data_IF_574110589058
#
_entry.id   IF_574110589058
#
_cell.length_a   1.000
_cell.length_b   1.000
_cell.length_c   1.000
_cell.angle_alpha   90.00
_cell.angle_beta   90.00
_cell.angle_gamma   90.00
#
_symmetry.space_group_name_H-M   'P 1'
#
loop_
_entity.id
_entity.type
_entity.pdbx_description
1 polymer ?
#
# COMPACT_ATOMS: atom_id res chain seq x y z
N UNK A 1 10.42 -11.69 17.84
CA UNK A 1 11.53 -10.69 16.92
C UNK A 1 10.92 -9.52 16.27
N UNK A 2 10.64 -8.27 17.43
CA UNK A 2 9.47 -7.73 16.61
C UNK A 2 10.09 -5.94 16.51
N UNK A 3 10.07 -5.67 15.39
CA UNK A 3 10.62 -4.73 15.61
C UNK A 3 11.32 -4.10 13.95
N UNK A 4 10.90 -3.34 13.17
CA UNK A 4 10.75 -2.56 11.67
C UNK A 4 12.54 -2.07 11.63
N UNK A 5 12.73 -1.30 13.39
CA UNK A 5 13.92 -0.55 13.99
C UNK A 5 14.46 -1.73 14.74
N UNK A 6 15.62 -2.37 14.88
CA UNK A 6 16.62 -2.96 15.46
C UNK A 6 17.35 -2.06 15.73
N UNK A 7 17.77 -1.35 16.97
CA UNK A 7 18.52 -0.08 18.03
C UNK A 7 19.67 -0.82 17.96
N UNK A 8 20.95 -0.09 16.73
CA UNK A 8 21.90 -0.09 17.32
C UNK A 8 22.45 1.51 17.77
N UNK A 9 21.49 1.72 18.89
CA UNK A 9 21.17 2.41 19.53
C UNK A 9 22.63 4.02 19.98
N UNK A 10 23.80 3.38 19.95
CA UNK A 10 24.93 4.08 20.28
C UNK A 10 25.86 4.81 19.29
N UNK A 11 25.22 4.38 18.10
CA UNK A 11 25.84 5.30 17.26
C UNK A 11 25.31 5.85 15.99
N UNK A 12 24.04 5.98 16.42
CA UNK A 12 23.39 6.76 15.47
C UNK A 12 23.17 6.21 14.25
N UNK A 13 22.93 4.70 14.03
CA UNK A 13 22.78 3.83 13.06
C UNK A 13 21.92 3.00 13.79
N UNK A 14 20.68 2.83 12.75
CA UNK A 14 19.38 1.78 12.23
C UNK A 14 19.21 0.74 11.46
N UNK A 15 18.80 -0.30 11.54
CA UNK A 15 18.24 -1.01 10.64
C UNK A 15 16.82 -0.99 9.87
N UNK A 16 16.70 -0.69 9.01
CA UNK A 16 15.22 -0.90 8.46
C UNK A 16 15.02 -2.59 7.72
N UNK A 17 13.90 -3.63 7.53
CA UNK A 17 13.77 -4.64 7.26
C UNK A 17 12.86 -4.19 6.28
N UNK A 18 13.51 -4.54 4.74
CA UNK A 18 12.50 -4.55 3.50
C UNK A 18 12.38 -6.13 3.14
N UNK A 19 11.56 -6.17 2.18
CA UNK A 19 11.49 -7.10 1.69
C UNK A 19 11.52 -7.55 0.00
N UNK A 20 12.82 -7.65 -0.50
CA UNK A 20 13.32 -7.68 -1.61
C UNK A 20 13.88 -9.04 -1.69
N UNK A 21 13.51 -8.95 -3.65
CA UNK A 21 14.30 -10.73 -4.20
C UNK A 21 13.70 -11.59 -3.58
N UNK A 22 12.42 -12.06 -2.81
CA UNK A 22 12.28 -13.04 -2.13
C UNK A 22 12.78 -13.02 -0.69
N UNK A 23 13.81 -12.25 -0.04
CA UNK A 23 13.95 -12.34 1.36
C UNK A 23 13.75 -10.96 1.63
N UNK A 24 13.87 -11.30 3.16
CA UNK A 24 14.17 -9.57 4.28
C UNK A 24 15.69 -9.38 4.33
N UNK A 25 15.79 -8.28 3.69
CA UNK A 25 17.34 -7.47 3.56
C UNK A 25 16.85 -6.29 4.53
N UNK A 26 18.23 -5.92 5.33
CA UNK A 26 18.11 -5.28 6.55
C UNK A 26 19.28 -3.69 5.89
N UNK A 27 18.74 -2.88 5.33
CA UNK A 27 18.81 -1.55 5.06
C UNK A 27 19.40 -0.71 6.42
N UNK A 28 20.98 -0.37 6.48
CA UNK A 28 21.37 0.12 7.55
C UNK A 28 21.35 1.67 7.05
N UNK A 29 20.83 2.73 7.81
CA UNK A 29 20.90 4.04 7.56
C UNK A 29 21.29 5.04 8.69
N UNK A 30 21.81 5.92 8.73
CA UNK A 30 22.45 7.15 9.61
C UNK A 30 20.66 7.70 10.13
N UNK A 31 20.76 8.77 11.24
CA UNK A 31 19.97 9.35 11.82
C UNK A 31 19.77 11.52 11.26
N UNK A 32 20.64 10.90 10.02
CA UNK A 32 20.64 12.38 9.14
C UNK A 32 19.30 12.76 8.58
N UNK A 33 19.02 13.38 8.57
CA UNK A 33 17.42 13.75 7.63
C UNK A 33 17.80 14.76 6.43
N UNK A 34 16.97 14.67 4.97
CA UNK A 34 17.15 15.93 4.55
C UNK A 34 15.94 17.22 5.19
N UNK A 35 16.74 18.43 5.55
CA UNK A 35 15.51 19.42 5.85
C UNK A 35 15.57 20.38 5.22
N UNK A 36 13.93 21.14 5.05
CA UNK A 36 13.66 22.21 4.10
C UNK A 36 14.34 23.38 4.78
N UNK A 37 14.95 24.01 3.83
CA UNK A 37 16.15 25.23 4.54
C UNK A 37 15.00 26.61 4.88
N UNK A 38 14.90 26.96 5.82
CA UNK A 38 14.23 28.41 6.53
C UNK A 38 12.66 27.77 7.14
N UNK A 39 12.76 26.93 6.67
CA UNK A 39 11.05 26.10 7.43
C UNK A 39 11.38 25.53 8.71
N UNK A 40 10.35 25.18 9.43
CA UNK A 40 10.13 24.55 10.35
C UNK A 40 9.07 23.74 10.70
N UNK A 41 8.80 23.27 11.90
CA UNK A 41 7.71 21.90 12.11
C UNK A 41 6.87 23.00 13.58
N UNK A 42 5.96 22.87 13.53
CA UNK A 42 5.19 22.82 15.13
C UNK A 42 4.81 21.66 15.70
N UNK A 43 4.88 21.25 17.05
CA UNK A 43 4.50 20.52 17.49
C UNK A 43 2.91 20.61 17.25
N UNK A 44 2.16 19.54 16.54
CA UNK A 44 0.81 19.34 16.62
C UNK A 44 0.36 20.04 15.26
N UNK A 45 1.22 20.36 14.59
CA UNK A 45 0.98 21.39 13.63
C UNK A 45 2.08 20.80 12.50
N UNK A 46 1.72 19.97 10.90
CA UNK A 46 2.20 19.66 10.29
C UNK A 46 2.98 20.94 9.12
N UNK A 47 1.96 22.19 8.96
CA UNK A 47 1.99 23.09 8.00
C UNK A 47 2.92 23.68 7.92
N UNK A 48 3.56 24.53 6.34
CA UNK A 48 4.60 25.32 6.95
C UNK A 48 4.87 26.79 7.37
N UNK A 49 6.07 26.72 8.45
CA UNK A 49 6.12 28.32 8.90
C UNK A 49 7.62 28.42 8.38
N UNK A 50 7.76 29.73 7.83
CA UNK A 50 8.91 30.48 7.48
C UNK A 50 9.62 31.00 8.62
N UNK A 51 10.82 30.31 8.86
CA UNK A 51 11.83 30.95 10.17
C UNK A 51 13.00 29.94 10.36
N UNK A 52 13.86 30.05 11.85
CA UNK A 52 14.72 29.07 11.66
C UNK A 52 14.38 28.13 12.75
N UNK A 53 14.60 27.00 13.05
CA UNK A 53 14.66 26.04 13.73
C UNK A 53 14.55 26.81 15.59
N UNK A 54 14.05 26.29 16.38
CA UNK A 54 14.71 26.38 17.73
C UNK A 54 13.57 25.89 18.63
N UNK A 55 14.49 24.53 19.31
CA UNK A 55 13.79 23.92 19.89
C UNK A 55 13.23 24.34 21.03
N UNK A 56 13.54 25.48 21.82
CA UNK A 56 13.21 25.98 22.62
C UNK A 56 12.41 26.87 22.46
N UNK A 57 11.59 27.54 21.50
CA UNK A 57 10.33 27.64 21.47
C UNK A 57 9.06 25.95 20.89
N UNK A 58 9.86 24.94 21.01
CA UNK A 58 9.11 24.18 20.52
C UNK A 58 8.85 23.92 18.62
N UNK A 59 9.76 24.76 17.87
CA UNK A 59 10.08 24.51 16.46
C UNK A 59 11.36 23.94 16.26
N UNK A 60 10.77 22.70 15.27
CA UNK A 60 11.75 21.56 15.29
C UNK A 60 12.46 21.77 13.39
N UNK A 61 13.35 21.56 12.77
CA UNK A 61 13.51 21.46 11.63
C UNK A 61 12.20 21.06 11.08
N UNK A 62 12.09 21.34 9.34
CA UNK A 62 10.53 20.94 8.89
C UNK A 62 11.67 19.38 7.88
N UNK A 63 10.96 18.57 7.87
CA UNK A 63 11.57 17.28 6.85
C UNK A 63 11.25 17.62 5.53
N UNK A 64 11.85 17.12 4.53
CA UNK A 64 11.88 17.80 3.21
C UNK A 64 10.77 16.89 2.63
N UNK A 65 10.55 15.51 3.33
CA UNK A 65 10.20 14.51 2.22
C UNK A 65 8.57 14.00 3.42
N UNK A 66 8.68 12.88 4.00
CA UNK A 66 7.80 12.25 4.73
C UNK A 66 7.50 13.26 6.24
N UNK A 67 6.99 13.13 6.73
CA UNK A 67 6.79 14.06 8.30
C UNK A 67 5.41 13.43 8.89
N UNK A 68 5.19 13.55 10.31
CA UNK A 68 4.55 13.35 10.78
C UNK A 68 3.88 13.98 11.85
N UNK A 69 2.75 14.34 11.96
CA UNK A 69 2.23 15.80 13.36
C UNK A 69 2.43 15.51 14.38
N UNK A 70 2.81 14.39 14.63
CA UNK A 70 3.83 13.95 16.29
C UNK A 70 5.23 14.33 15.83
N UNK A 71 6.14 15.30 16.31
CA UNK A 71 7.15 15.76 16.24
C UNK A 71 8.22 14.45 17.03
N UNK A 72 7.67 13.41 17.41
CA UNK A 72 8.39 12.40 18.27
C UNK A 72 8.37 10.79 17.50
N UNK A 73 7.29 11.33 16.28
CA UNK A 73 7.50 10.12 15.06
C UNK A 73 8.18 10.25 14.15
N UNK A 74 9.76 9.98 14.34
CA UNK A 74 10.91 10.13 13.04
C UNK A 74 10.78 8.41 12.48
N UNK A 75 10.11 7.95 12.83
CA UNK A 75 10.42 6.27 11.97
C UNK A 75 9.70 6.57 10.93
N UNK A 76 9.44 7.01 10.61
CA UNK A 76 8.26 7.55 9.08
C UNK A 76 9.83 7.87 8.50
N UNK A 77 10.45 8.60 8.63
CA UNK A 77 11.77 9.05 7.82
C UNK A 77 12.74 7.99 7.75
N UNK A 78 13.16 6.88 9.11
CA UNK A 78 13.75 6.12 8.94
C UNK A 78 13.41 5.01 7.72
N UNK A 79 12.14 4.75 7.55
CA UNK A 79 11.42 3.96 6.17
C UNK A 79 11.80 4.56 5.06
N UNK A 80 11.23 5.73 4.98
CA UNK A 80 11.48 6.11 3.71
C UNK A 80 12.53 6.39 2.91
N UNK A 81 13.61 6.54 4.14
CA UNK A 81 15.29 7.40 3.82
C UNK A 81 16.03 5.73 3.52
N UNK A 82 15.59 4.28 4.10
CA UNK A 82 15.79 3.36 3.81
C UNK A 82 15.47 2.66 2.16
N UNK A 83 14.29 3.22 2.10
CA UNK A 83 13.70 2.86 1.12
C UNK A 83 14.30 3.66 -0.38
N UNK A 84 14.34 4.52 -0.14
CA UNK A 84 15.35 5.79 -1.05
C UNK A 84 16.49 5.29 -0.89
N UNK A 85 17.63 4.88 -0.03
CA UNK A 85 18.73 3.90 -0.20
C UNK A 85 18.93 2.83 -0.67
N UNK A 86 17.56 2.34 -0.76
CA UNK A 86 17.74 0.71 -1.51
C UNK A 86 17.77 1.10 -2.55
N UNK A 87 16.63 1.75 -3.38
CA UNK A 87 16.71 2.43 -4.65
C UNK A 87 17.62 3.16 -5.20
N UNK A 88 18.50 3.72 -4.55
CA UNK A 88 19.53 4.81 -5.11
C UNK A 88 19.46 6.26 -4.69
N UNK A 89 17.98 6.54 -4.86
CA UNK A 89 17.59 7.72 -4.38
C UNK A 89 16.45 8.67 -3.68
N UNK A 90 16.22 9.54 -3.56
CA UNK A 90 14.77 10.05 -2.59
C UNK A 90 13.81 10.37 -4.29
N UNK A 91 14.81 10.70 -5.62
CA UNK A 91 14.09 10.50 -6.90
C UNK A 91 13.72 9.41 -7.12
N UNK A 92 14.48 8.15 -6.66
CA UNK A 92 14.04 7.02 -7.44
C UNK A 92 12.63 6.70 -6.59
N UNK A 93 12.48 6.86 -5.90
CA UNK A 93 11.34 6.73 -5.26
C UNK A 93 9.95 7.68 -5.20
N UNK A 94 10.26 8.46 -6.42
CA UNK A 94 9.12 9.43 -6.92
C UNK A 94 8.11 9.18 -7.58
N UNK A 95 6.91 8.52 -7.26
CA UNK A 95 5.54 7.85 -8.10
C UNK A 95 5.91 6.28 -7.56
N UNK A 96 4.74 5.84 -8.01
CA UNK A 96 4.45 3.91 -8.07
C UNK A 96 3.26 3.66 -7.47
N UNK A 97 3.62 2.16 -7.57
CA UNK A 97 2.27 1.28 -7.32
C UNK A 97 1.90 0.94 -6.04
N UNK A 98 0.99 1.66 -5.04
CA UNK A 98 0.77 0.81 -3.65
C UNK A 98 1.05 -0.14 -3.46
N UNK A 99 0.78 -1.34 -4.05
CA UNK A 99 0.56 -2.67 -3.44
C UNK A 99 2.46 -2.97 -3.50
N UNK A 100 3.26 -2.39 -5.02
CA UNK A 100 4.31 -2.58 -4.90
C UNK A 100 5.07 -2.43 -3.47
N UNK A 101 5.24 -0.97 -2.80
CA UNK A 101 5.70 -0.52 -1.95
C UNK A 101 5.08 -1.77 -0.78
N UNK A 102 3.61 -2.09 -0.83
CA UNK A 102 3.14 -2.60 0.49
C UNK A 102 3.66 -4.25 0.28
N UNK A 103 4.33 -4.61 -0.95
CA UNK A 103 4.91 -6.25 -0.92
C UNK A 103 6.77 -5.87 -0.31
N UNK A 104 6.65 -4.52 -0.47
CA UNK A 104 8.50 -4.42 -0.06
C UNK A 104 8.16 -4.18 1.82
N UNK A 105 7.22 -3.67 1.88
CA UNK A 105 7.43 -3.62 3.34
C UNK A 105 6.52 -4.90 4.15
N UNK A 106 6.14 -5.81 3.34
CA UNK A 106 5.27 -6.81 4.46
C UNK A 106 5.52 -8.24 3.45
N UNK A 107 6.87 -8.35 2.56
CA UNK A 107 6.42 -10.05 1.19
C UNK A 107 5.40 -10.29 1.50
N UNK A 108 4.16 -9.33 0.94
CA UNK A 108 2.86 -10.29 0.59
C UNK A 108 3.12 -10.51 -0.57
N UNK A 109 1.65 -10.69 -1.45
CA UNK A 109 1.44 -11.09 -2.89
C UNK A 109 0.61 -9.61 -3.49
N UNK A 110 1.11 -9.22 -4.05
CA UNK A 110 0.63 -8.01 -4.95
C UNK A 110 -0.74 -8.19 -6.15
N UNK A 111 -1.81 -7.88 -5.68
CA UNK A 111 -2.98 -7.60 -6.86
C UNK A 111 -3.44 -6.55 -7.26
N UNK A 112 -3.72 -6.02 -8.46
CA UNK A 112 -4.27 -4.74 -9.11
C UNK A 112 -5.71 -5.01 -9.64
N UNK A 113 -6.77 -3.73 -9.24
CA UNK A 113 -8.00 -4.56 -9.80
C UNK A 113 -8.59 -2.93 -9.84
N UNK A 114 -8.37 -2.65 -11.69
CA UNK A 114 -8.95 -1.59 -12.29
C UNK A 114 -10.27 -1.56 -12.25
N UNK A 115 -10.86 -0.34 -11.77
CA UNK A 115 -12.42 -0.38 -11.57
C UNK A 115 -13.10 0.00 -12.85
N UNK A 116 -12.33 0.20 -14.12
CA UNK A 116 -12.71 0.73 -16.07
C UNK A 116 -12.80 -0.59 -16.67
N UNK A 117 -12.59 -1.72 -16.22
CA UNK A 117 -12.23 -2.84 -16.49
C UNK A 117 -13.79 -3.47 -16.60
N UNK A 118 -13.97 -4.16 -18.02
CA UNK A 118 -15.19 -4.61 -18.19
C UNK A 118 -16.01 -5.69 -17.34
N UNK A 119 -14.92 -6.84 -16.86
CA UNK A 119 -15.03 -7.69 -15.91
C UNK A 119 -15.44 -7.31 -14.57
N UNK A 120 -14.66 -6.08 -14.09
CA UNK A 120 -14.64 -5.22 -12.49
C UNK A 120 -16.13 -4.68 -12.78
N UNK A 121 -16.42 -3.92 -14.07
CA UNK A 121 -18.16 -3.09 -14.15
C UNK A 121 -18.76 -4.16 -13.77
N UNK A 122 -18.66 -6.18 -14.07
CA UNK A 122 -19.54 -6.66 -14.10
C UNK A 122 -19.90 -6.94 -12.38
N UNK A 123 -18.82 -7.24 -11.99
CA UNK A 123 -18.65 -7.64 -10.19
C UNK A 123 -18.92 -6.19 -9.44
N UNK A 124 -18.83 -5.30 -9.66
CA UNK A 124 -19.27 -4.40 -9.28
C UNK A 124 -21.14 -4.05 -8.95
N UNK A 125 -21.40 -4.23 -10.55
CA UNK A 125 -22.89 -4.50 -10.26
C UNK A 125 -23.49 -5.50 -10.12
N UNK A 126 -22.99 -6.64 -9.79
CA UNK A 126 -23.87 -7.85 -9.13
C UNK A 126 -23.02 -8.00 -7.85
N UNK A 127 -22.31 -6.95 -6.89
CA UNK A 127 -21.86 -6.64 -5.53
C UNK A 127 -20.94 -8.48 -5.55
N UNK A 128 -20.40 -8.79 -6.28
CA UNK A 128 -19.23 -9.62 -6.13
C UNK A 128 -17.81 -9.31 -5.57
N UNK A 129 -17.58 -7.78 -6.48
CA UNK A 129 -16.67 -6.81 -5.71
C UNK A 129 -16.29 -6.47 -4.52
N UNK A 130 -17.39 -6.21 -4.15
CA UNK A 130 -17.58 -5.60 -2.68
C UNK A 130 -17.71 -6.93 -1.65
N UNK A 131 -17.64 -7.85 -1.80
CA UNK A 131 -17.73 -9.38 -1.27
C UNK A 131 -16.40 -9.82 -0.86
N UNK A 132 -16.01 -9.69 -2.12
CA UNK A 132 -14.59 -10.09 -2.18
C UNK A 132 -13.28 -9.12 -1.79
N UNK A 133 -13.45 -7.76 -1.91
CA UNK A 133 -12.84 -6.94 -0.63
C UNK A 133 -13.37 -7.01 0.98
N UNK A 134 -14.50 -6.96 1.28
CA UNK A 134 -15.08 -7.13 2.50
C UNK A 134 -14.09 -8.62 2.82
N UNK A 135 -13.78 -9.32 2.34
CA UNK A 135 -13.26 -10.60 2.45
C UNK A 135 -11.55 -10.30 2.71
N UNK A 136 -11.46 -9.51 1.60
CA UNK A 136 -10.10 -9.15 2.07
C UNK A 136 -9.56 -8.27 3.22
N UNK A 137 -10.49 -7.54 4.29
CA UNK A 137 -10.04 -6.76 5.15
C UNK A 137 -10.47 -8.11 5.98
N UNK A 138 -11.35 -9.37 6.46
CA UNK A 138 -11.29 -10.12 7.08
C UNK A 138 -9.92 -11.08 7.50
N UNK A 139 -9.38 -11.08 6.26
CA UNK A 139 -8.12 -11.59 6.22
C UNK A 139 -7.19 -10.79 6.49
N UNK A 140 -7.14 -9.78 6.62
CA UNK A 140 -6.02 -8.81 7.08
C UNK A 140 -5.16 -8.55 5.98
N UNK A 141 -6.19 -8.00 4.62
CA UNK A 141 -5.11 -7.87 3.71
C UNK A 141 -4.91 -6.36 3.66
N UNK A 142 -3.76 -5.80 2.86
CA UNK A 142 -3.68 -4.40 2.95
C UNK A 142 -4.42 -3.83 1.79
N UNK A 143 -5.02 -2.75 1.60
CA UNK A 143 -5.86 -1.95 0.72
C UNK A 143 -4.91 -0.46 0.29
N UNK A 144 -5.21 -0.33 -1.02
CA UNK A 144 -5.19 0.88 -1.31
C UNK A 144 -5.49 1.01 -2.50
N UNK A 145 -5.60 2.59 -2.87
CA UNK A 145 -6.31 2.96 -3.71
C UNK A 145 -5.33 4.40 -4.87
N UNK A 146 -5.82 4.18 -6.11
CA UNK A 146 -5.02 5.39 -7.27
C UNK A 146 -6.22 6.34 -7.47
N UNK A 147 -6.58 7.14 -7.16
CA UNK A 147 -7.33 8.29 -8.01
C UNK A 147 -6.96 8.24 -9.69
N UNK A 148 -7.84 8.74 -10.54
CA UNK A 148 -7.32 9.02 -12.18
C UNK A 148 -6.24 9.73 -11.97
N UNK A 149 -5.51 9.06 -13.48
CA UNK A 149 -4.28 10.22 -13.86
C UNK A 149 -4.51 12.07 -13.78
N UNK A 150 -3.54 12.01 -13.72
CA UNK A 150 -3.67 14.00 -13.10
C UNK A 150 -1.88 14.14 -12.42
N UNK A 151 -2.16 15.84 -11.84
CA UNK A 151 -1.28 16.13 -11.28
C UNK A 151 -1.75 16.49 -9.51
N UNK A 152 -1.05 16.56 -8.92
CA UNK A 152 -1.37 16.43 -7.47
C UNK A 152 -1.59 17.55 -6.75
N UNK A 153 -1.40 18.54 -8.08
CA UNK A 153 -2.45 20.02 -8.20
C UNK A 153 -3.54 19.82 -7.87
N UNK A 154 -3.96 18.99 -8.78
CA UNK A 154 -5.38 18.83 -9.44
C UNK A 154 -6.52 18.21 -8.81
N UNK A 155 -7.29 19.03 -7.68
CA UNK A 155 -8.07 18.48 -6.75
C UNK A 155 -9.71 18.57 -7.71
N UNK A 156 -10.30 17.41 -7.78
CA UNK A 156 -11.67 18.03 -8.06
C UNK A 156 -12.66 18.79 -7.15
N UNK A 157 -13.66 18.84 -7.55
CA UNK A 157 -14.62 19.78 -6.89
C UNK A 157 -15.14 19.17 -5.64
N UNK A 158 -15.48 17.93 -5.75
CA UNK A 158 -15.59 16.80 -4.60
C UNK A 158 -14.44 16.17 -3.86
N UNK A 159 -12.97 16.99 -3.62
CA UNK A 159 -12.03 16.79 -2.91
C UNK A 159 -11.19 15.83 -2.84
N UNK A 160 -11.30 15.00 -3.83
CA UNK A 160 -10.36 14.07 -4.56
C UNK A 160 -9.19 14.78 -5.41
N UNK A 161 -7.75 14.35 -4.85
CA UNK A 161 -6.76 14.87 -5.35
C UNK A 161 -6.12 13.84 -6.61
N UNK A 162 -5.87 14.07 -7.73
CA UNK A 162 -5.91 13.45 -8.66
C UNK A 162 -3.93 13.06 -8.74
N UNK A 163 -4.02 11.80 -9.23
CA UNK A 163 -2.28 11.30 -9.81
C UNK A 163 -2.20 10.74 -7.83
N UNK A 164 -3.20 10.70 -6.95
CA UNK A 164 -2.71 10.31 -5.72
C UNK A 164 -2.63 9.00 -5.49
N UNK A 165 -2.37 8.70 -4.19
CA UNK A 165 -2.41 7.02 -3.50
C UNK A 165 -3.19 7.64 -2.50
N UNK A 166 -4.27 7.17 -2.08
CA UNK A 166 -5.32 6.46 -0.75
C UNK A 166 -5.15 4.99 -0.04
N UNK A 167 -4.91 5.15 1.03
CA UNK A 167 -4.88 4.09 2.12
C UNK A 167 -6.51 3.83 2.05
N UNK A 168 -6.88 2.74 2.04
CA UNK A 168 -8.04 2.06 2.04
C UNK A 168 -8.30 1.51 3.66
N UNK A 169 -8.71 1.65 4.49
CA UNK A 169 -8.72 1.54 6.07
C UNK A 169 -9.92 1.08 6.35
N UNK A 170 -10.96 0.77 6.51
CA UNK A 170 -11.80 -0.28 6.35
C UNK A 170 -13.19 -0.14 5.73
N UNK A 171 -14.11 -0.80 5.63
CA UNK A 171 -14.85 -1.26 4.43
C UNK A 171 -16.69 -1.60 5.87
N UNK A 172 -17.33 -0.61 5.50
CA UNK A 172 -18.66 -1.17 6.50
C UNK A 172 -19.91 -1.50 5.46
N UNK A 173 -20.64 -2.31 5.73
CA UNK A 173 -21.72 -2.80 5.10
C UNK A 173 -22.63 -2.91 6.28
N UNK A 174 -23.95 -1.88 6.22
CA UNK A 174 -25.13 -1.84 7.35
C UNK A 174 -26.02 -0.95 6.62
N UNK A 175 -27.53 -1.35 7.55
CA UNK A 175 -28.76 -0.87 7.09
C UNK A 175 -29.25 0.17 7.97
N UNK A 176 -29.61 1.00 7.68
CA UNK A 176 -30.71 1.97 8.66
C UNK A 176 -32.08 2.21 7.99
N UNK A 177 -32.85 3.22 8.38
CA UNK A 177 -34.21 3.83 8.36
C UNK A 177 -33.81 4.48 6.90
N UNK A 178 -32.92 4.61 5.86
CA UNK A 178 -32.91 5.00 4.81
C UNK A 178 -32.58 4.38 3.63
N UNK A 179 -31.99 2.63 3.99
CA UNK A 179 -31.32 1.76 3.32
C UNK A 179 -30.22 0.98 3.60
N UNK A 180 -29.78 0.29 2.70
CA UNK A 180 -28.45 -0.43 2.97
C UNK A 180 -27.48 0.37 2.45
N UNK A 181 -26.45 0.79 3.42
CA UNK A 181 -25.10 1.43 2.79
C UNK A 181 -24.07 0.40 3.08
N UNK A 182 -23.29 0.68 2.06
CA UNK A 182 -21.95 0.33 1.44
C UNK A 182 -21.27 1.03 1.95
N UNK A 183 -20.21 1.45 2.50
CA UNK A 183 -19.45 2.65 2.67
C UNK A 183 -17.64 2.10 3.15
N UNK A 184 -16.58 2.80 2.40
CA UNK A 184 -15.53 2.31 2.35
C UNK A 184 -14.70 3.94 3.01
N UNK A 185 -13.85 3.60 4.06
CA UNK A 185 -12.85 4.49 4.02
C UNK A 185 -11.48 4.71 3.72
N UNK A 186 -11.32 5.70 3.45
CA UNK A 186 -10.17 6.12 2.63
C UNK A 186 -9.54 7.30 4.24
N UNK A 187 -7.88 7.24 3.14
CA UNK A 187 -6.91 8.37 4.11
C UNK A 187 -6.46 8.95 2.82
N UNK A 188 -6.45 9.84 3.07
CA UNK A 188 -5.62 10.64 2.05
C UNK A 188 -3.75 10.95 3.18
N UNK A 189 -2.72 10.53 2.35
CA UNK A 189 -1.23 10.03 3.14
C UNK A 189 -0.75 11.86 3.63
N UNK A 190 -1.66 12.76 2.64
CA UNK A 190 -0.31 14.17 3.17
C UNK A 190 -1.67 14.69 4.52
N UNK A 191 -2.75 13.79 4.90
CA UNK A 191 -3.74 14.14 6.09
C UNK A 191 -4.13 15.59 5.80
N UNK A 192 -4.14 15.93 4.53
CA UNK A 192 -5.52 16.49 4.34
C UNK A 192 -6.16 16.89 3.21
N UNK A 193 -7.65 17.88 2.98
CA UNK A 193 -8.01 17.34 1.52
C UNK A 193 -8.87 15.88 1.62
N UNK A 194 -9.70 16.77 1.75
CA UNK A 194 -11.06 15.23 1.76
C UNK A 194 -12.48 15.00 1.15
N UNK A 195 -12.98 14.15 0.93
CA UNK A 195 -14.10 13.99 0.23
C UNK A 195 -15.50 14.93 0.68
N UNK A 196 -16.52 15.66 -0.43
CA UNK A 196 -17.01 16.41 0.31
C UNK A 196 -18.50 16.23 -1.06
N UNK A 197 -18.69 14.70 -1.08
CA UNK A 197 -19.87 14.44 -1.25
C UNK A 197 -20.96 14.00 0.04
N UNK A 198 -21.42 12.46 -0.71
CA UNK A 198 -22.08 11.78 0.05
C UNK A 198 -21.45 11.29 1.20
N UNK A 199 -21.57 11.41 2.37
CA UNK A 199 -21.08 10.38 3.66
C UNK A 199 -19.58 10.83 3.85
N UNK A 200 -19.73 12.25 3.22
CA UNK A 200 -18.72 13.30 3.89
C UNK A 200 -18.38 13.46 5.21
N UNK A 201 -17.30 14.34 5.94
CA UNK A 201 -17.33 14.41 7.14
C UNK A 201 -18.14 15.62 7.45
N UNK A 202 -18.60 16.43 6.37
CA UNK A 202 -19.71 17.67 6.82
C UNK A 202 -21.13 16.86 6.70
N UNK A 203 -21.67 16.17 5.73
CA UNK A 203 -23.50 15.63 5.51
C UNK A 203 -23.56 14.65 7.16
N UNK A 204 -23.95 15.86 7.60
CA UNK A 204 -24.53 15.53 9.16
C UNK A 204 -26.08 15.08 9.27
N UNK A 205 -26.49 14.90 7.61
CA UNK A 205 -28.05 14.37 7.43
C UNK A 205 -27.83 13.11 7.08
N UNK A 206 -26.84 12.41 5.98
CA UNK A 206 -26.61 11.12 6.39
C UNK A 206 -26.29 10.23 7.98
N UNK A 207 -26.13 10.91 8.26
CA UNK A 207 -25.47 10.29 9.32
C UNK A 207 -26.20 9.91 10.62
N UNK A 208 -26.64 8.73 10.56
CA UNK A 208 -27.56 8.52 11.26
C UNK A 208 -26.76 7.79 12.56
N UNK A 209 -27.51 7.76 13.85
CA UNK A 209 -27.10 6.93 15.27
C UNK A 209 -26.52 5.69 15.08
N UNK A 210 -27.30 4.78 14.25
CA UNK A 210 -26.59 3.65 14.05
C UNK A 210 -25.37 3.83 13.01
N UNK A 211 -25.45 4.37 11.82
CA UNK A 211 -24.15 4.82 10.88
C UNK A 211 -23.09 4.80 11.75
N UNK A 212 -23.21 6.23 12.81
CA UNK A 212 -22.00 6.77 13.42
C UNK A 212 -21.74 5.32 14.43
N UNK A 213 -22.47 4.88 14.85
CA UNK A 213 -22.34 3.72 16.08
C UNK A 213 -21.23 2.40 15.17
N UNK A 214 -21.70 1.83 13.85
CA UNK A 214 -21.63 1.46 13.04
C UNK A 214 -19.49 1.84 12.66
N UNK A 215 -19.74 2.60 12.23
CA UNK A 215 -18.57 3.43 11.48
C UNK A 215 -17.30 3.73 12.89
N UNK A 216 -18.01 4.12 13.73
CA UNK A 216 -17.10 5.14 14.76
C UNK A 216 -16.63 6.04 14.14
N UNK A 217 -17.29 7.09 13.55
CA UNK A 217 -17.18 8.32 12.82
C UNK A 217 -17.86 8.82 13.81
N UNK A 218 -17.22 10.06 14.29
CA UNK A 218 -17.69 11.22 15.44
C UNK A 218 -17.24 12.57 14.76
N UNK A 219 -18.89 13.23 14.35
CA UNK A 219 -18.53 14.71 13.73
C UNK A 219 -17.39 15.63 15.12
N UNK A 220 -17.98 15.35 16.20
CA UNK A 220 -16.84 15.91 16.95
C UNK A 220 -15.76 15.89 16.96
N UNK A 221 -15.84 15.09 16.89
CA UNK A 221 -13.80 14.77 16.94
C UNK A 221 -12.91 15.12 15.69
N UNK A 222 -13.62 15.28 14.74
CA UNK A 222 -13.98 15.20 13.18
C UNK A 222 -13.99 16.98 12.66
N UNK A 223 -14.65 17.71 13.22
CA UNK A 223 -14.81 19.39 13.00
C UNK A 223 -13.76 20.38 13.39
N UNK A 224 -12.95 19.41 14.01
CA UNK A 224 -11.46 19.94 14.31
C UNK A 224 -10.35 19.71 13.53
N UNK A 225 -10.30 18.64 12.82
CA UNK A 225 -8.92 18.23 12.09
C UNK A 225 -9.50 17.92 10.84
N UNK A 226 -9.08 18.50 9.88
CA UNK A 226 -8.93 18.23 8.30
C UNK A 226 -7.44 17.16 8.55
N UNK A 227 -8.01 15.77 8.78
CA UNK A 227 -7.28 14.98 9.09
C UNK A 227 -6.83 13.50 7.75
N UNK A 228 -7.60 13.87 6.66
CA UNK A 228 -7.52 13.30 5.33
C UNK A 228 -8.47 12.33 5.48
N UNK A 229 -8.93 11.74 6.55
CA UNK A 229 -9.58 10.33 6.89
C UNK A 229 -11.31 10.48 6.30
N UNK A 230 -11.49 10.12 5.30
CA UNK A 230 -13.15 9.72 5.04
C UNK A 230 -13.97 9.35 5.05
N UNK A 231 -14.91 8.76 4.65
CA UNK A 231 -16.33 7.85 4.38
C UNK A 231 -16.75 8.38 2.90
N UNK A 232 -16.86 7.67 2.16
CA UNK A 232 -17.65 7.43 1.06
C UNK A 232 -18.57 6.40 0.74
N UNK A 233 -19.30 6.89 -0.16
CA UNK A 233 -20.14 5.36 -0.63
C UNK A 233 -19.54 4.54 -1.71
N UNK A 234 -19.39 3.36 -1.68
CA UNK A 234 -18.98 2.72 -2.62
C UNK A 234 -19.27 2.56 -4.02
N UNK A 235 -20.01 2.98 -4.25
CA UNK A 235 -20.39 3.60 -5.79
C UNK A 235 -19.60 4.69 -5.77
N UNK A 236 -19.68 5.84 -5.15
CA UNK A 236 -18.70 6.97 -6.10
C UNK A 236 -17.14 6.62 -5.57
N UNK A 237 -17.08 6.06 -4.68
CA UNK A 237 -15.53 5.41 -4.80
C UNK A 237 -15.47 4.51 -6.15
N UNK A 238 -16.08 3.85 -6.93
CA UNK A 238 -16.36 3.26 -7.93
C UNK A 238 -16.10 3.88 -9.26
N UNK A 239 -16.95 5.76 -9.23
CA UNK A 239 -16.63 6.39 -9.89
C UNK A 239 -15.90 7.03 -10.00
N UNK A 240 -15.43 7.62 -8.78
CA UNK A 240 -13.96 8.65 -8.93
C UNK A 240 -12.56 8.35 -8.58
N UNK A 241 -12.38 6.83 -8.45
CA UNK A 241 -10.95 6.27 -8.59
C UNK A 241 -10.80 5.29 -9.47
N UNK A 242 -9.88 4.84 -9.77
CA UNK A 242 -9.18 4.40 -11.22
C UNK A 242 -8.60 2.61 -10.52
N UNK A 243 -7.83 2.49 -9.27
CA UNK A 243 -7.33 1.47 -9.22
C UNK A 243 -7.79 1.13 -7.63
N UNK A 244 -7.55 -0.05 -7.16
CA UNK A 244 -7.26 -1.00 -6.15
C UNK A 244 -6.59 -1.41 -6.15
N UNK A 245 -5.40 -1.41 -5.20
CA UNK A 245 -4.62 -2.14 -4.87
C UNK A 245 -4.42 -3.11 -3.67
N UNK A 246 -4.15 -4.14 -3.59
CA UNK A 246 -4.05 -5.10 -2.71
C UNK A 246 -2.92 -5.43 -2.78
N UNK A 247 -2.50 -5.70 -1.66
CA UNK A 247 -1.16 -6.97 -0.76
C UNK A 247 -1.84 -7.88 0.27
N UNK A 248 -2.37 -8.96 -0.41
CA UNK A 248 -2.50 -10.49 0.14
C UNK A 248 -1.25 -10.79 1.05
N UNK A 249 -1.55 -10.70 2.46
CA UNK A 249 -0.72 -11.11 3.10
C UNK A 249 -0.85 -12.52 3.90
N UNK A 250 -0.10 -13.56 3.75
CA UNK A 250 -0.18 -15.11 3.86
C UNK A 250 0.57 -15.38 4.90
N UNK A 251 -0.20 -15.38 6.39
CA UNK A 251 0.89 -15.56 7.61
C UNK A 251 1.05 -17.35 7.66
N UNK A 252 2.65 -17.53 7.64
CA UNK A 252 2.82 -18.57 7.80
C UNK A 252 2.88 -19.84 8.60
N UNK A 253 3.05 -20.88 9.40
CA UNK A 253 2.65 -21.77 10.59
C UNK A 253 3.74 -21.16 11.80
N UNK A 254 4.90 -21.07 11.10
CA UNK A 254 6.35 -20.00 11.96
C UNK A 254 5.64 -18.69 12.18
N UNK A 255 4.82 -18.07 11.69
CA UNK A 255 4.08 -16.71 12.13
C UNK A 255 2.72 -17.02 12.72
N UNK A 256 2.38 -18.32 12.91
CA UNK A 256 0.99 -18.44 13.85
C UNK A 256 -0.24 -18.49 13.23
N UNK A 257 0.19 -18.50 11.47
CA UNK A 257 -0.95 -18.76 10.73
C UNK A 257 -0.80 -20.32 10.00
N UNK A 258 -1.76 -20.24 8.78
CA UNK A 258 -1.97 -21.59 8.40
C UNK A 258 -1.46 -21.85 6.97
N UNK A 259 -0.39 -21.04 5.97
CA UNK A 259 0.23 -21.67 5.23
C UNK A 259 1.56 -21.42 5.25
N UNK A 260 2.05 -22.70 4.38
CA UNK A 260 3.41 -23.30 4.23
C UNK A 260 4.08 -22.19 2.85
N UNK A 261 5.03 -22.01 3.19
CA UNK A 261 5.43 -20.97 2.24
C UNK A 261 7.18 -21.25 2.03
N UNK A 262 7.09 -22.04 0.69
CA UNK A 262 8.57 -22.57 -0.26
C UNK A 262 9.32 -20.97 -0.89
N UNK A 263 10.27 -21.38 -0.70
CA UNK A 263 11.09 -20.22 -2.27
C UNK A 263 12.21 -20.85 -2.60
N UNK A 264 12.47 -21.03 -3.88
CA UNK A 264 13.63 -21.35 -4.87
C UNK A 264 14.02 -20.21 -5.56
N UNK A 265 15.27 -19.85 -5.65
CA UNK A 265 15.89 -18.93 -6.32
C UNK A 265 16.00 -19.87 -7.76
N UNK A 266 16.33 -19.17 -8.42
CA UNK A 266 16.87 -19.76 -9.80
C UNK A 266 16.96 -18.58 -11.02
N UNK A 267 17.56 -18.89 -12.00
CA UNK A 267 18.17 -18.37 -12.94
C UNK A 267 17.70 -18.21 -14.45
N UNK A 268 17.35 -17.60 -15.34
CA UNK A 268 17.39 -18.59 -16.90
C UNK A 268 19.06 -17.93 -17.72
N UNK A 269 19.90 -18.97 -17.98
CA UNK A 269 20.85 -18.79 -18.22
C UNK A 269 21.70 -19.88 -19.49
N UNK A 270 21.89 -19.47 -20.89
CA UNK A 270 22.30 -20.41 -21.38
C UNK A 270 21.18 -21.60 -21.99
N UNK A 271 21.41 -22.43 -21.72
CA UNK A 271 20.29 -23.38 -22.06
C UNK A 271 18.94 -23.44 -21.28
N UNK A 272 19.23 -22.89 -19.96
CA UNK A 272 17.71 -22.67 -19.16
C UNK A 272 17.00 -21.28 -19.87
N UNK A 273 17.61 -20.36 -20.72
CA UNK A 273 16.87 -19.36 -20.64
C UNK A 273 15.83 -19.96 -22.29
N UNK A 274 15.26 -20.78 -21.93
CA UNK A 274 14.29 -21.63 -23.03
C UNK A 274 13.43 -20.56 -23.56
N UNK A 275 13.06 -19.22 -22.78
CA UNK A 275 12.08 -18.37 -23.03
C UNK A 275 10.69 -18.89 -22.86
N UNK A 276 9.84 -18.17 -23.87
CA UNK A 276 8.16 -18.59 -23.05
C UNK A 276 7.87 -20.37 -23.01
N UNK A 277 7.19 -20.74 -22.36
CA UNK A 277 7.01 -22.12 -21.49
C UNK A 277 5.62 -22.53 -22.61
N UNK A 278 5.04 -21.29 -23.94
CA UNK A 278 4.57 -22.50 -24.94
C UNK A 278 5.42 -22.16 -25.95
N UNK A 279 6.95 -22.01 -26.02
CA UNK A 279 7.66 -21.93 -26.91
C UNK A 279 8.34 -23.20 -27.24
N UNK A 280 9.10 -23.47 -28.60
CA UNK A 280 9.79 -24.74 -28.46
C UNK A 280 10.86 -25.12 -27.67
N UNK A 281 11.32 -24.08 -27.20
CA UNK A 281 12.24 -24.26 -26.03
C UNK A 281 11.82 -24.33 -24.50
N UNK A 282 10.49 -24.11 -24.44
CA UNK A 282 10.33 -23.78 -23.36
C UNK A 282 10.13 -25.02 -21.93
N UNK A 283 10.66 -26.14 -22.55
CA UNK A 283 10.99 -27.31 -21.76
C UNK A 283 12.19 -27.16 -21.21
N UNK A 284 12.91 -26.45 -21.48
CA UNK A 284 14.69 -26.28 -21.55
C UNK A 284 14.70 -25.47 -19.96
N UNK A 285 13.63 -24.58 -19.74
CA UNK A 285 13.52 -23.77 -18.68
C UNK A 285 13.31 -24.69 -16.91
N UNK A 286 13.50 -23.99 -16.36
CA UNK A 286 13.56 -24.48 -15.23
C UNK A 286 12.29 -25.27 -14.66
N UNK A 287 12.18 -26.49 -14.28
CA UNK A 287 11.19 -26.94 -13.43
C UNK A 287 10.54 -27.44 -11.96
N UNK A 288 9.94 -27.45 -11.90
CA UNK A 288 9.40 -27.71 -10.45
C UNK A 288 8.06 -28.29 -9.97
N UNK A 289 8.30 -29.55 -9.43
CA UNK A 289 7.71 -30.35 -8.69
C UNK A 289 6.76 -29.65 -7.73
N UNK A 290 5.44 -29.77 -7.66
CA UNK A 290 4.75 -29.21 -6.56
C UNK A 290 3.42 -30.57 -5.92
N UNK A 291 3.92 -31.09 -4.65
CA UNK A 291 2.92 -32.30 -4.89
C UNK A 291 2.26 -32.40 -3.04
N UNK A 292 0.96 -31.92 -3.49
CA UNK A 292 -0.10 -31.43 -2.22
C UNK A 292 -0.41 -32.64 -1.39
N UNK A 293 -0.39 -33.29 -0.41
CA UNK A 293 -0.66 -34.21 0.58
C UNK A 293 -1.82 -34.32 0.30
N UNK A 294 -2.59 -33.08 0.54
CA UNK A 294 -4.43 -33.20 0.04
C UNK A 294 -4.54 -32.04 -0.35
N UNK A 295 -5.79 -31.68 -0.94
CA UNK A 295 -6.77 -30.79 -1.77
C UNK A 295 -6.14 -29.58 -0.88
N UNK A 296 -5.53 -28.41 -1.37
CA UNK A 296 -5.44 -27.42 -1.13
C UNK A 296 -5.04 -26.12 -2.11
N UNK A 297 -5.50 -24.90 -1.62
CA UNK A 297 -5.01 -23.39 -1.89
C UNK A 297 -3.59 -23.27 -2.49
N UNK A 298 -3.15 -23.35 -3.59
CA UNK A 298 -1.94 -22.63 -4.03
C UNK A 298 -1.66 -21.25 -4.41
N UNK A 299 -0.83 -20.47 -3.83
CA UNK A 299 -0.29 -18.63 -4.72
C UNK A 299 1.01 -19.38 -4.90
N UNK A 300 1.17 -18.79 -6.37
CA UNK A 300 2.36 -18.64 -6.83
C UNK A 300 2.52 -17.53 -6.95
N UNK A 301 3.99 -16.60 -6.79
CA UNK A 301 4.92 -16.08 -6.99
C UNK A 301 5.80 -15.96 -7.62
N UNK A 302 5.62 -15.54 -9.03
CA UNK A 302 6.97 -15.54 -9.86
C UNK A 302 7.77 -14.05 -9.99
N UNK A 303 9.02 -13.97 -9.24
CA UNK A 303 9.52 -12.87 -9.46
C UNK A 303 11.01 -12.24 -10.11
N UNK A 304 11.41 -11.76 -10.83
CA UNK A 304 12.34 -11.41 -11.18
C UNK A 304 13.37 -10.13 -10.16
N UNK A 305 14.87 -10.91 -10.29
CA UNK A 305 15.65 -10.17 -9.52
C UNK A 305 15.55 -8.72 -9.83
N UNK A 306 15.40 -7.84 -9.02
CA UNK A 306 15.67 -6.35 -9.10
C UNK A 306 17.51 -5.97 -9.51
N UNK A 307 16.94 -5.49 -11.05
CA UNK A 307 18.88 -5.46 -11.29
C UNK A 307 18.85 -3.74 -11.06
N UNK A 308 20.01 -3.35 -9.96
CA UNK A 308 19.91 -2.13 -9.61
C UNK A 308 20.78 -1.10 -10.57
N UNK A 309 20.15 -0.23 -11.22
CA UNK A 309 20.94 1.47 -12.25
C UNK A 309 20.03 1.65 -13.32
N UNK A 310 20.28 2.15 -13.73
CA UNK A 310 19.51 3.16 -14.58
C UNK A 310 18.68 2.19 -16.31
N UNK A 311 18.24 2.45 -16.45
CA UNK A 311 17.85 1.66 -18.14
C UNK A 311 18.38 0.41 -18.10
N UNK A 312 17.50 -0.73 -17.10
CA UNK A 312 16.73 -1.92 -17.48
C UNK A 312 15.72 -2.54 -16.71
N UNK A 313 15.07 -2.50 -18.08
CA UNK A 313 13.72 -3.17 -18.56
C UNK A 313 13.50 -4.47 -17.49
N UNK A 314 12.32 -4.29 -16.95
CA UNK A 314 11.83 -5.34 -16.85
C UNK A 314 11.48 -6.52 -17.97
N UNK A 315 11.89 -8.16 -17.52
CA UNK A 315 11.33 -8.73 -19.15
C UNK A 315 10.05 -9.67 -18.17
N UNK A 316 9.22 -9.66 -19.31
CA UNK A 316 7.96 -10.41 -19.32
C UNK A 316 8.25 -11.81 -19.10
N UNK A 317 7.77 -11.94 -17.83
CA UNK A 317 8.13 -13.45 -17.16
C UNK A 317 6.31 -13.82 -17.32
N UNK A 318 6.75 -15.44 -16.78
CA UNK A 318 5.41 -16.11 -16.39
C UNK A 318 5.89 -17.79 -16.09
N UNK A 319 4.54 -18.69 -15.45
CA UNK A 319 4.45 -19.83 -15.30
C UNK A 319 3.23 -20.06 -15.86
N UNK A 320 4.35 -21.93 -16.31
CA UNK A 320 2.99 -22.83 -16.86
C UNK A 320 2.67 -23.73 -15.89
N UNK A 321 1.55 -24.25 -15.41
CA UNK A 321 1.22 -25.46 -14.18
C UNK A 321 0.57 -26.50 -14.88
N UNK A 322 1.40 -27.39 -15.04
CA UNK A 322 0.57 -28.53 -15.99
C UNK A 322 0.83 -29.71 -14.46
N UNK A 323 -0.53 -30.52 -14.52
CA UNK A 323 -0.91 -31.42 -13.97
C UNK A 323 0.15 -32.59 -14.23
N UNK A 324 0.59 -33.69 -13.30
CA UNK A 324 1.35 -34.77 -13.64
C UNK A 324 0.91 -35.29 -14.61
N UNK A 325 1.84 -35.72 -15.90
CA UNK A 325 0.94 -36.37 -16.96
C UNK A 325 0.17 -35.68 -17.65
N UNK A 326 0.18 -34.88 -17.92
CA UNK A 326 -0.63 -34.19 -19.23
C UNK A 326 0.53 -33.25 -20.19
N UNK A 327 0.61 -33.96 -21.47
CA UNK A 327 1.93 -33.62 -22.51
C UNK A 327 1.05 -32.15 -22.96
#
# INVERSE_FOLDING_TARGET
EDSVLTQCAEGGVYGVRLFKNGEWVTILIDDRFPTKAGCYQKEGDATLWGGEPNPREGKYAKPLFVSSRDINEWWMLAIEKAYAKYHGSYAAIEGGWVHTALVDFTGGVPETITLSDEKTAVSINDGSLWRKLQRYQELGYLLGSGSPAGHDTDVSDLGIVQGHAYAVLTMVEESDSHGEHQLIQLRNPWGQTEWKGEWSDDDHVRWTRRMKAKTGYDPKAKADSDDGIFFMSFRDFCTHYENIYVCRIYRTVEEGGSWFQYRVASEWMGETAGGCPNGPSGDKNPQWVFQPSKPCQVVIKLAQAEQLGEGRDSHPIGIKILANGAR
#
